data_IF_506262037559
#
_entry.id   IF_506262037559
#
_cell.length_a   1.000
_cell.length_b   1.000
_cell.length_c   1.000
_cell.angle_alpha   90.00
_cell.angle_beta   90.00
_cell.angle_gamma   90.00
#
_symmetry.space_group_name_H-M   'P 1'
#
loop_
_entity.id
_entity.type
_entity.pdbx_description
1 polymer ?
#
# COMPACT_ATOMS: atom_id res chain seq x y z
N UNK A 1 15.91 -49.54 38.53
CA UNK A 1 15.40 -48.80 37.25
C UNK A 1 13.85 -48.12 38.00
N UNK A 2 13.68 -47.08 38.25
CA UNK A 2 14.43 -45.70 37.48
C UNK A 2 13.96 -45.52 36.44
N UNK A 3 13.46 -44.68 35.88
CA UNK A 3 12.88 -43.32 36.08
C UNK A 3 11.88 -43.10 35.26
N UNK A 4 10.64 -41.91 36.11
CA UNK A 4 9.84 -41.01 35.65
C UNK A 4 10.62 -40.19 34.52
N UNK A 5 9.62 -40.33 33.37
CA UNK A 5 9.80 -39.13 32.66
C UNK A 5 8.75 -37.93 32.50
N UNK A 6 8.02 -37.00 33.20
CA UNK A 6 7.22 -36.16 33.22
C UNK A 6 6.87 -35.37 32.24
N UNK A 7 6.17 -35.66 31.43
CA UNK A 7 6.08 -34.95 30.41
C UNK A 7 5.09 -33.36 30.87
N UNK A 8 5.92 -32.38 30.49
CA UNK A 8 6.06 -31.05 30.61
C UNK A 8 4.20 -30.51 30.68
N UNK A 9 3.67 -30.58 31.41
CA UNK A 9 2.06 -29.96 31.88
C UNK A 9 1.75 -28.69 30.74
N UNK A 10 2.92 -28.11 30.31
CA UNK A 10 3.36 -27.25 29.59
C UNK A 10 2.45 -27.24 27.93
N UNK A 11 2.73 -28.57 27.44
CA UNK A 11 1.80 -29.12 26.21
C UNK A 11 0.40 -28.95 26.26
N UNK A 12 0.24 -28.91 27.35
CA UNK A 12 -1.39 -28.88 27.47
C UNK A 12 -2.16 -27.71 27.18
N UNK A 13 -1.51 -26.69 28.32
CA UNK A 13 -1.97 -25.43 27.84
C UNK A 13 -1.96 -24.34 26.80
N UNK A 14 -0.64 -25.03 26.03
CA UNK A 14 -0.27 -24.76 24.64
C UNK A 14 -1.34 -25.23 23.55
N UNK A 15 -2.20 -26.45 23.65
CA UNK A 15 -2.91 -26.57 22.98
C UNK A 15 -4.32 -26.33 22.76
N UNK A 16 -4.79 -25.96 24.38
CA UNK A 16 -5.68 -25.55 24.74
C UNK A 16 -5.88 -23.43 24.58
N UNK A 17 -4.22 -23.48 24.54
CA UNK A 17 -4.54 -22.00 24.01
C UNK A 17 -3.93 -21.72 22.68
N UNK A 18 -3.70 -22.64 21.67
CA UNK A 18 -3.26 -22.37 20.16
C UNK A 18 -5.32 -22.87 19.56
N UNK A 19 -6.13 -23.63 20.30
CA UNK A 19 -7.45 -23.63 19.92
C UNK A 19 -8.19 -22.45 20.09
N UNK A 20 -7.97 -21.74 21.19
CA UNK A 20 -8.66 -20.33 20.74
C UNK A 20 -7.90 -19.04 20.18
N UNK A 21 -6.35 -19.14 19.98
CA UNK A 21 -5.54 -18.04 19.02
C UNK A 21 -5.49 -18.54 17.58
N UNK A 22 -5.56 -19.72 17.57
CA UNK A 22 -5.36 -20.69 16.15
C UNK A 22 -6.19 -19.83 14.71
N UNK A 23 -7.12 -19.77 15.34
CA UNK A 23 -8.82 -19.01 14.54
C UNK A 23 -8.83 -17.34 13.68
N UNK A 24 -7.61 -16.67 14.67
CA UNK A 24 -8.04 -15.07 14.72
C UNK A 24 -7.00 -15.17 13.14
N UNK A 25 -5.76 -15.63 12.81
CA UNK A 25 -4.98 -15.53 11.90
C UNK A 25 -5.05 -15.73 10.52
N UNK A 26 -6.15 -16.93 10.04
CA UNK A 26 -5.67 -17.37 8.68
C UNK A 26 -7.34 -16.97 8.64
N UNK A 27 -8.11 -16.73 9.09
CA UNK A 27 -10.02 -16.18 8.23
C UNK A 27 -9.93 -15.20 7.86
N UNK A 28 -8.90 -14.75 7.64
CA UNK A 28 -9.11 -13.04 7.02
C UNK A 28 -8.38 -13.00 5.33
N UNK A 29 -8.00 -13.93 5.10
CA UNK A 29 -6.91 -13.50 3.83
C UNK A 29 -7.86 -14.30 3.12
N UNK A 30 -9.38 -15.18 2.70
CA UNK A 30 -10.09 -14.85 1.63
C UNK A 30 -10.27 -14.17 1.61
N UNK A 31 -10.72 -12.94 2.23
CA UNK A 31 -11.68 -11.98 1.86
C UNK A 31 -10.52 -10.51 1.71
N UNK A 32 -9.20 -10.44 1.50
CA UNK A 32 -8.31 -9.89 1.48
C UNK A 32 -8.79 -8.93 -0.07
N UNK A 33 -9.17 -9.42 -0.99
CA UNK A 33 -9.29 -8.56 -2.63
C UNK A 33 -9.86 -7.64 -1.86
N UNK A 34 -11.44 -8.22 -1.23
CA UNK A 34 -12.68 -6.95 -1.09
C UNK A 34 -12.07 -6.07 0.40
N UNK A 35 -11.55 -6.74 1.08
CA UNK A 35 -11.17 -5.33 2.45
C UNK A 35 -10.46 -4.26 1.52
N UNK A 36 -9.24 -4.94 0.84
CA UNK A 36 -8.45 -3.96 -0.01
C UNK A 36 -9.00 -3.06 -0.78
N UNK A 37 -10.16 -3.26 -1.66
CA UNK A 37 -10.84 -2.52 -2.52
C UNK A 37 -11.66 -1.35 -1.44
N UNK A 38 -12.14 -1.84 -0.08
CA UNK A 38 -13.32 -1.22 0.37
C UNK A 38 -12.63 -0.12 1.12
N UNK A 39 -11.30 -0.33 1.41
CA UNK A 39 -9.86 0.33 2.30
C UNK A 39 -9.62 1.37 1.39
N UNK A 40 -9.27 0.75 -0.05
CA UNK A 40 -9.00 1.79 -1.02
C UNK A 40 -9.70 2.90 -1.72
N UNK A 41 -11.10 2.24 -1.50
CA UNK A 41 -12.38 3.83 -1.78
C UNK A 41 -12.20 4.61 -0.54
N UNK A 42 -12.38 4.36 0.92
CA UNK A 42 -12.85 5.14 1.61
C UNK A 42 -11.19 5.82 1.89
N UNK A 43 -10.07 5.69 1.63
CA UNK A 43 -8.85 6.50 1.43
C UNK A 43 -8.96 7.32 0.25
N UNK A 44 -9.10 6.89 -1.29
CA UNK A 44 -9.77 7.57 -2.22
C UNK A 44 -10.72 8.69 -1.90
N UNK A 45 -11.62 8.53 -1.03
CA UNK A 45 -12.80 9.64 -0.58
C UNK A 45 -12.09 10.57 0.26
N UNK A 46 -11.16 9.93 1.19
CA UNK A 46 -10.43 11.13 2.03
C UNK A 46 -9.45 12.04 1.36
N UNK A 47 -8.52 11.65 0.42
CA UNK A 47 -7.51 12.59 -0.71
C UNK A 47 -8.75 13.41 -1.30
N UNK A 48 -9.83 12.68 -1.91
CA UNK A 48 -9.95 13.57 -3.21
C UNK A 48 -11.19 14.65 -2.09
N UNK A 49 -11.65 14.13 -1.32
CA UNK A 49 -12.71 15.63 -0.32
C UNK A 49 -11.61 16.63 0.44
N UNK A 50 -10.50 16.23 0.27
CA UNK A 50 -9.42 17.29 0.24
C UNK A 50 -8.73 18.30 -0.69
N UNK A 51 -9.32 17.86 -1.82
CA UNK A 51 -8.39 18.27 -3.06
C UNK A 51 -9.21 19.38 -3.82
N UNK A 52 -9.16 20.74 -3.88
CA UNK A 52 -9.94 21.54 -4.84
C UNK A 52 -10.20 21.05 -6.16
N UNK A 53 -11.24 21.49 -6.58
CA UNK A 53 -11.68 20.77 -8.21
C UNK A 53 -11.59 21.66 -9.23
N UNK A 54 -10.31 22.77 -8.91
CA UNK A 54 -9.41 23.32 -10.00
C UNK A 54 -8.05 23.92 -9.02
N UNK A 55 -7.05 24.13 -10.28
CA UNK A 55 -5.77 23.97 -10.18
C UNK A 55 -5.62 25.80 -10.25
N UNK A 56 -5.28 26.48 -8.83
CA UNK A 56 -5.15 27.98 -8.86
C UNK A 56 -3.99 28.64 -10.18
N UNK A 57 -4.88 30.08 -10.32
CA UNK A 57 -3.90 30.46 -11.39
C UNK A 57 -2.46 30.64 -11.54
N UNK A 58 -1.89 31.06 -9.65
CA UNK A 58 -0.70 30.89 -9.06
C UNK A 58 -0.08 30.06 -9.01
N UNK A 59 -0.37 28.52 -9.53
CA UNK A 59 -0.07 27.14 -9.23
C UNK A 59 0.22 26.72 -10.48
N UNK A 60 -0.59 27.09 -12.04
CA UNK A 60 -0.25 26.57 -12.87
C UNK A 60 0.96 26.42 -13.39
N UNK A 61 1.82 27.18 -13.38
CA UNK A 61 2.93 27.28 -13.87
C UNK A 61 4.32 26.22 -13.00
N UNK A 62 3.63 25.59 -12.16
CA UNK A 62 4.54 24.77 -11.25
C UNK A 62 3.69 23.18 -11.65
N UNK A 63 2.77 23.45 -11.90
CA UNK A 63 1.79 21.76 -12.08
C UNK A 63 2.32 21.61 -13.93
N UNK A 64 2.70 22.63 -14.56
CA UNK A 64 3.05 22.02 -15.71
C UNK A 64 4.47 21.42 -15.53
N UNK A 65 4.90 21.95 -14.84
CA UNK A 65 6.94 21.91 -14.07
C UNK A 65 6.70 20.36 -14.24
N UNK A 66 5.76 19.95 -13.31
CA UNK A 66 5.73 18.31 -12.50
C UNK A 66 4.69 17.83 -13.79
N UNK A 67 3.24 17.99 -14.75
CA UNK A 67 3.26 17.35 -14.99
C UNK A 67 3.39 16.82 -16.25
N UNK A 68 5.03 17.24 -16.95
CA UNK A 68 5.46 16.46 -18.05
C UNK A 68 6.00 15.31 -17.91
N UNK A 69 5.87 14.73 -17.10
CA UNK A 69 6.16 13.32 -16.93
C UNK A 69 4.66 12.20 -16.67
N UNK A 70 3.92 11.52 -17.32
CA UNK A 70 3.08 10.83 -17.29
C UNK A 70 2.85 9.99 -16.05
N UNK A 71 2.37 9.79 -15.16
CA UNK A 71 1.88 9.22 -14.40
C UNK A 71 1.61 7.55 -14.42
N UNK A 72 0.85 7.62 -15.74
CA UNK A 72 0.55 6.44 -16.49
C UNK A 72 1.53 5.48 -17.42
N UNK A 73 2.73 5.91 -17.37
CA UNK A 73 3.65 5.63 -17.94
C UNK A 73 4.93 5.16 -17.33
N UNK A 74 4.35 5.05 -15.69
CA UNK A 74 6.05 4.69 -15.36
C UNK A 74 4.95 3.65 -14.08
N UNK A 75 4.00 3.17 -14.36
CA UNK A 75 3.46 2.34 -13.54
C UNK A 75 2.54 1.41 -14.25
N UNK A 76 2.76 0.60 -15.55
CA UNK A 76 2.53 -0.40 -15.97
C UNK A 76 3.43 -1.40 -15.80
N UNK A 77 2.92 -2.20 -15.22
CA UNK A 77 3.86 -3.07 -14.69
C UNK A 77 3.14 -4.46 -15.92
N UNK A 78 4.07 -5.05 -16.74
CA UNK A 78 3.43 -6.12 -17.38
C UNK A 78 2.84 -6.87 -16.39
N UNK A 79 1.59 -7.15 -16.48
CA UNK A 79 1.00 -8.71 -15.75
C UNK A 79 0.33 -9.75 -15.93
N UNK A 80 1.65 -9.94 -17.59
CA UNK A 80 1.60 -11.30 -17.93
C UNK A 80 2.41 -12.31 -17.67
N UNK A 81 2.82 -12.37 -16.49
CA UNK A 81 3.51 -13.29 -15.49
C UNK A 81 3.13 -14.02 -14.92
N UNK A 82 3.52 -15.82 -14.63
CA UNK A 82 3.37 -16.04 -13.40
C UNK A 82 3.02 -16.13 -12.27
N UNK A 83 4.38 -14.51 -12.15
CA UNK A 83 4.65 -13.73 -10.41
C UNK A 83 3.07 -12.73 -10.39
N UNK A 84 2.77 -12.42 -11.16
CA UNK A 84 1.76 -11.29 -11.24
C UNK A 84 0.74 -11.01 -10.18
N UNK A 85 0.45 -12.03 -9.03
CA UNK A 85 0.05 -11.84 -7.81
C UNK A 85 0.79 -11.29 -7.03
N UNK A 86 1.98 -11.80 -7.17
CA UNK A 86 3.21 -10.94 -6.33
C UNK A 86 3.66 -9.65 -6.60
N UNK A 87 3.40 -9.66 -7.95
CA UNK A 87 3.47 -8.60 -8.28
C UNK A 87 2.53 -7.16 -7.77
N UNK A 88 1.52 -7.56 -7.76
CA UNK A 88 0.43 -6.67 -7.85
C UNK A 88 -0.21 -6.21 -5.93
N UNK A 89 0.23 -8.01 -5.18
CA UNK A 89 0.63 -7.48 -3.59
C UNK A 89 1.73 -6.29 -3.42
N UNK A 90 2.64 -6.41 -4.23
CA UNK A 90 4.59 -5.70 -3.81
C UNK A 90 3.65 -3.94 -4.55
N UNK A 91 3.14 -4.06 -5.98
CA UNK A 91 2.86 -2.84 -5.83
C UNK A 91 1.83 -1.76 -5.09
N UNK A 92 0.69 -2.92 -4.53
CA UNK A 92 -0.06 -1.90 -3.42
C UNK A 92 0.54 -1.86 -2.60
N UNK A 93 1.50 -2.49 -2.00
CA UNK A 93 2.05 -2.25 -0.62
C UNK A 93 3.21 -1.02 -0.97
N UNK A 94 3.44 -1.22 -1.92
CA UNK A 94 4.71 -0.13 -2.31
C UNK A 94 3.69 1.42 -2.46
N UNK A 95 3.50 1.11 -3.28
CA UNK A 95 2.50 2.48 -3.58
C UNK A 95 1.94 3.18 -2.40
N UNK A 96 1.01 2.53 -1.42
CA UNK A 96 0.64 3.14 -0.18
C UNK A 96 1.64 3.09 0.98
N UNK A 97 3.07 2.11 1.10
CA UNK A 97 4.41 2.65 1.95
C UNK A 97 4.53 4.11 1.02
N UNK A 98 4.65 4.45 0.10
CA UNK A 98 5.58 5.66 -0.85
C UNK A 98 4.12 7.21 -0.49
N UNK A 99 3.03 6.88 -0.62
CA UNK A 99 1.79 7.86 -0.03
C UNK A 99 2.31 8.01 1.59
N UNK A 100 2.36 7.79 2.11
CA UNK A 100 2.28 7.13 3.72
C UNK A 100 3.62 7.98 4.01
N UNK A 101 4.87 8.24 3.27
CA UNK A 101 5.79 8.68 3.43
C UNK A 101 6.15 10.30 2.66
N UNK A 102 5.16 10.56 1.66
CA UNK A 102 4.99 11.50 1.03
C UNK A 102 4.02 12.68 2.15
N UNK A 103 3.10 12.07 2.92
CA UNK A 103 2.27 12.44 3.84
C UNK A 103 2.92 12.68 5.38
N UNK A 104 4.04 12.39 5.35
CA UNK A 104 5.01 12.03 6.69
C UNK A 104 5.82 13.49 6.44
N UNK A 105 6.15 14.20 5.36
CA UNK A 105 6.65 15.40 5.35
C UNK A 105 6.28 16.56 5.87
N UNK A 106 6.69 17.83 5.61
CA UNK A 106 6.79 18.98 6.24
C UNK A 106 4.98 19.12 5.93
N UNK A 107 3.69 19.36 6.17
CA UNK A 107 2.85 19.54 5.99
C UNK A 107 2.16 20.71 6.25
N UNK A 108 3.14 21.50 6.68
CA UNK A 108 2.35 22.92 7.73
C UNK A 108 1.89 23.70 6.38
N UNK A 109 1.92 23.79 5.18
CA UNK A 109 1.21 24.49 3.94
C UNK A 109 -0.02 23.47 3.37
N UNK A 110 -0.38 21.91 3.70
CA UNK A 110 -1.10 21.32 3.74
C UNK A 110 -2.54 21.51 4.13
N UNK A 111 -3.68 22.26 3.33
CA UNK A 111 -4.73 22.42 3.76
C UNK A 111 -5.53 21.46 3.99
N UNK A 112 -5.86 20.60 5.05
CA UNK A 112 -6.56 19.44 4.97
C UNK A 112 -7.70 19.31 6.60
N UNK A 113 -8.86 19.17 6.39
CA UNK A 113 -9.70 19.85 7.38
C UNK A 113 -9.84 18.80 8.63
N UNK A 114 -9.85 19.20 9.70
CA UNK A 114 -9.88 18.18 11.42
C UNK A 114 -9.20 17.04 11.00
N UNK A 115 -8.95 16.15 11.88
CA UNK A 115 -8.07 14.80 11.78
C UNK A 115 -8.34 14.02 10.62
N UNK A 116 -8.84 14.38 9.12
CA UNK A 116 -8.69 14.01 7.87
C UNK A 116 -6.94 13.46 7.61
N UNK A 117 -5.89 14.04 7.98
CA UNK A 117 -4.89 13.76 7.83
C UNK A 117 -4.51 12.29 8.64
N UNK A 118 -4.59 12.31 9.91
CA UNK A 118 -4.45 11.22 10.54
C UNK A 118 -5.21 10.14 10.10
N UNK A 119 -6.51 10.21 9.93
CA UNK A 119 -7.43 8.81 9.47
C UNK A 119 -7.35 8.13 7.68
N UNK A 120 -6.63 9.46 7.48
CA UNK A 120 -6.03 8.95 5.96
C UNK A 120 -4.93 8.10 6.04
N UNK A 121 -3.98 8.65 6.81
CA UNK A 121 -2.88 8.13 7.40
C UNK A 121 -3.03 6.61 7.90
N UNK A 122 -4.07 6.90 8.92
CA UNK A 122 -4.62 5.06 9.77
C UNK A 122 -4.87 4.46 8.50
N UNK A 123 -5.49 4.60 7.91
CA UNK A 123 -6.45 4.06 6.74
C UNK A 123 -5.61 3.37 5.60
N UNK A 124 -4.16 4.01 5.48
CA UNK A 124 -2.96 3.84 4.72
C UNK A 124 -2.51 2.85 5.41
N UNK A 125 -2.16 2.71 6.32
CA UNK A 125 -1.04 1.92 7.43
C UNK A 125 -2.34 0.67 7.82
N UNK A 126 -3.47 1.12 7.54
CA UNK A 126 -4.70 -0.52 7.75
C UNK A 126 -4.58 -1.41 6.73
N UNK A 127 -4.33 -0.62 5.83
CA UNK A 127 -4.05 -2.06 4.36
C UNK A 127 -2.95 -1.97 3.86
N UNK A 128 -1.78 -1.73 4.38
CA UNK A 128 -0.63 -2.31 4.00
C UNK A 128 0.10 -3.01 5.41
N UNK A 129 -0.63 -3.44 6.37
CA UNK A 129 -1.09 -4.65 7.45
C UNK A 129 -1.95 -5.98 6.50
N UNK A 130 -2.46 -5.11 5.99
CA UNK A 130 -3.59 -6.23 5.41
C UNK A 130 -2.98 -7.09 4.55
N UNK A 131 -1.98 -6.31 3.59
CA UNK A 131 -1.16 -6.98 3.10
C UNK A 131 0.11 -7.47 3.18
N UNK A 132 0.47 -7.58 4.74
CA UNK A 132 1.82 -8.10 5.49
C UNK A 132 1.18 -9.10 5.88
N UNK A 133 -0.17 -9.19 6.94
CA UNK A 133 -0.71 -10.45 7.47
C UNK A 133 -0.92 -11.13 6.53
N UNK A 134 -1.40 -10.97 5.18
CA UNK A 134 -1.77 -12.46 4.19
C UNK A 134 -1.08 -12.09 3.11
N UNK A 135 0.43 -11.86 3.08
CA UNK A 135 1.77 -11.97 2.39
C UNK A 135 2.43 -13.35 2.80
N UNK A 136 3.19 -14.13 2.15
CA UNK A 136 3.63 -15.23 2.55
C UNK A 136 5.08 -14.38 3.14
N UNK A 137 5.61 -15.44 4.66
CA UNK A 137 7.02 -14.97 5.01
C UNK A 137 7.48 -14.12 3.65
N UNK A 138 7.99 -12.76 3.94
CA UNK A 138 9.10 -12.09 2.90
C UNK A 138 10.56 -12.92 2.53
N UNK A 139 10.62 -13.76 1.42
CA UNK A 139 11.01 -14.76 0.59
C UNK A 139 12.67 -13.86 0.43
N UNK A 140 13.35 -13.45 1.86
CA UNK A 140 14.22 -13.13 1.67
C UNK A 140 15.27 -14.08 1.60
N UNK A 141 15.42 -14.98 1.17
CA UNK A 141 16.35 -16.43 0.82
C UNK A 141 16.85 -16.65 -0.53
N UNK A 142 16.51 -15.84 -1.74
CA UNK A 142 17.31 -16.13 -3.30
C UNK A 142 17.09 -14.53 -3.82
N UNK A 143 18.05 -13.69 -4.05
CA UNK A 143 18.21 -12.23 -4.26
C UNK A 143 18.61 -12.82 -6.34
N UNK A 144 18.44 -14.24 -6.23
CA UNK A 144 18.92 -14.73 -7.91
C UNK A 144 17.48 -15.23 -8.32
N UNK A 145 16.58 -15.58 -7.59
CA UNK A 145 15.54 -15.76 -8.20
C UNK A 145 14.97 -14.73 -9.09
N UNK A 146 14.41 -15.43 -10.57
CA UNK A 146 13.80 -14.30 -11.59
C UNK A 146 12.34 -13.82 -10.86
N UNK A 147 11.80 -14.62 -10.17
CA UNK A 147 10.79 -13.93 -9.65
C UNK A 147 11.30 -12.39 -8.62
N UNK A 148 12.10 -12.60 -7.51
CA UNK A 148 12.46 -11.55 -6.71
C UNK A 148 13.33 -10.52 -7.17
N UNK A 149 13.81 -10.58 -8.73
CA UNK A 149 14.03 -9.49 -9.39
C UNK A 149 12.93 -8.50 -10.33
N UNK A 150 12.08 -9.36 -10.34
CA UNK A 150 10.78 -8.69 -10.74
C UNK A 150 10.13 -7.66 -9.89
N UNK A 151 10.17 -8.50 -8.07
CA UNK A 151 9.75 -7.40 -7.44
C UNK A 151 10.44 -6.47 -6.78
N UNK A 152 11.18 -7.00 -7.05
CA UNK A 152 12.25 -5.68 -6.45
C UNK A 152 12.16 -4.46 -8.15
N UNK A 153 12.28 -4.95 -8.94
CA UNK A 153 12.10 -3.88 -10.44
C UNK A 153 11.20 -3.03 -9.95
N UNK A 154 10.07 -3.98 -9.80
CA UNK A 154 8.27 -3.25 -9.08
C UNK A 154 8.61 -2.03 -7.91
N UNK A 155 9.06 -2.22 -7.11
CA UNK A 155 9.47 -1.39 -6.13
C UNK A 155 10.32 -0.49 -6.40
N UNK A 156 11.14 -0.49 -7.01
CA UNK A 156 12.30 0.72 -7.78
C UNK A 156 11.42 1.59 -8.78
N UNK A 157 10.63 1.49 -9.23
CA UNK A 157 9.93 1.74 -10.12
C UNK A 157 8.75 2.57 -9.93
N UNK A 158 7.85 2.11 -8.86
CA UNK A 158 7.42 3.21 -8.19
C UNK A 158 8.58 3.81 -6.97
N UNK A 159 9.32 3.76 -6.40
CA UNK A 159 10.22 4.61 -5.41
C UNK A 159 10.37 5.58 -6.41
N UNK A 160 11.10 5.29 -7.57
CA UNK A 160 11.31 6.40 -8.29
C UNK A 160 10.44 7.38 -8.92
N UNK A 161 8.93 6.98 -9.05
CA UNK A 161 7.83 8.23 -9.00
C UNK A 161 7.86 8.60 -8.03
N UNK A 162 7.53 8.13 -6.71
CA UNK A 162 7.26 9.18 -5.64
C UNK A 162 8.73 10.20 -5.20
N UNK A 163 9.53 9.33 -5.39
CA UNK A 163 10.83 10.55 -5.45
C UNK A 163 11.07 11.61 -5.66
N UNK A 164 10.52 11.74 -6.95
CA UNK A 164 10.37 12.85 -7.70
C UNK A 164 9.17 13.54 -7.29
N UNK A 165 7.80 13.71 -6.66
CA UNK A 165 7.17 13.90 -6.10
C UNK A 165 7.54 14.76 -4.93
N UNK A 166 8.79 13.72 -4.18
CA UNK A 166 9.13 14.48 -3.08
C UNK A 166 10.28 15.15 -3.05
N UNK A 167 10.78 15.27 -3.99
CA UNK A 167 11.75 15.81 -4.60
C UNK A 167 11.04 17.48 -5.14
N UNK A 168 9.89 17.27 -5.69
CA UNK A 168 9.47 18.43 -6.24
C UNK A 168 8.45 19.53 -5.07
N UNK A 169 8.25 18.72 -3.91
CA UNK A 169 7.60 19.21 -2.58
C UNK A 169 8.67 19.93 -2.04
N UNK A 170 10.23 19.42 -1.75
CA UNK A 170 11.27 19.84 -1.40
C UNK A 170 12.13 21.28 -1.66
N UNK A 171 11.86 21.03 -3.74
CA UNK A 171 12.01 22.64 -4.47
C UNK A 171 11.28 23.34 -3.96
N UNK A 172 10.22 22.94 -4.14
CA UNK A 172 9.06 24.09 -3.90
C UNK A 172 8.77 24.35 -2.25
N UNK A 173 9.50 23.94 -1.55
CA UNK A 173 9.72 24.47 -0.20
C UNK A 173 8.58 24.02 0.67
N UNK A 174 7.79 23.16 0.11
CA UNK A 174 6.65 22.54 0.37
C UNK A 174 5.55 23.49 0.79
N UNK A 175 5.47 24.58 -0.17
CA UNK A 175 4.22 25.33 -0.67
C UNK A 175 3.34 25.30 -0.68
N UNK A 176 2.20 25.87 -0.22
CA UNK A 176 0.54 25.37 -0.70
C UNK A 176 0.68 24.71 -2.03
N UNK A 177 0.51 25.59 -3.12
CA UNK A 177 0.70 25.04 -4.66
C UNK A 177 1.46 23.56 -4.98
N UNK A 178 2.61 23.18 -4.17
CA UNK A 178 2.65 22.34 -4.23
C UNK A 178 2.36 20.73 -3.55
N UNK A 179 1.81 21.25 -2.39
CA UNK A 179 0.70 20.29 -2.21
C UNK A 179 -0.54 20.01 -2.94
N UNK A 180 -0.81 21.01 -3.44
CA UNK A 180 -2.20 21.02 -4.35
C UNK A 180 -1.99 20.13 -5.69
N UNK A 181 -0.59 20.32 -6.31
CA UNK A 181 0.01 19.74 -7.35
C UNK A 181 -0.07 18.20 -7.10
N UNK A 182 0.72 17.71 -5.91
CA UNK A 182 0.73 16.60 -5.50
C UNK A 182 -0.02 15.08 -5.44
N UNK A 183 -0.95 16.31 -4.31
CA UNK A 183 -2.29 15.33 -4.37
C UNK A 183 -3.15 15.05 -5.03
N UNK A 184 -2.95 16.14 -6.47
CA UNK A 184 -3.44 15.68 -7.56
C UNK A 184 -3.10 14.77 -8.36
N UNK A 185 -1.43 14.46 -8.46
CA UNK A 185 -0.75 13.59 -8.52
C UNK A 185 -0.75 12.14 -8.38
N UNK A 186 -0.84 12.09 -6.75
CA UNK A 186 -1.36 10.98 -6.33
C UNK A 186 -2.72 10.73 -6.46
N UNK A 187 -3.54 11.23 -6.52
CA UNK A 187 -4.67 10.68 -6.94
C UNK A 187 -4.99 9.86 -8.12
N UNK A 188 -4.75 9.43 -9.08
CA UNK A 188 -4.48 8.39 -10.39
C UNK A 188 -3.75 7.12 -9.64
N UNK A 189 -3.07 7.39 -8.53
CA UNK A 189 -2.42 5.64 -8.03
C UNK A 189 -3.37 5.31 -7.15
N UNK A 190 -4.45 5.81 -7.16
CA UNK A 190 -5.36 5.03 -6.09
C UNK A 190 -6.43 4.22 -7.50
N UNK A 191 -6.30 4.80 -8.26
CA UNK A 191 -7.17 4.14 -9.72
C UNK A 191 -6.33 2.86 -10.29
N UNK A 192 -4.72 2.87 -10.05
CA UNK A 192 -3.80 2.27 -10.26
C UNK A 192 -3.76 0.83 -8.89
N UNK A 193 -3.82 1.73 -7.53
CA UNK A 193 -4.19 0.01 -6.78
C UNK A 193 -5.63 -0.58 -6.65
N UNK A 194 -7.03 -0.02 -7.39
CA UNK A 194 -8.00 -0.96 -7.98
C UNK A 194 -7.52 -1.84 -9.09
N UNK A 195 -6.53 -1.43 -9.82
CA UNK A 195 -6.59 -2.39 -11.31
C UNK A 195 -4.97 -3.05 -10.42
N UNK A 196 -4.03 -3.00 -10.03
CA UNK A 196 -3.31 -4.30 -8.95
C UNK A 196 -4.33 -5.46 -7.99
N UNK A 197 -5.26 -4.53 -7.34
CA UNK A 197 -6.18 -5.57 -6.14
C UNK A 197 -6.90 -6.52 -6.95
N UNK A 198 -7.43 -5.97 -8.36
CA UNK A 198 -8.01 -7.00 -8.80
C UNK A 198 -7.31 -8.30 -9.93
N UNK A 199 -5.83 -8.06 -9.73
CA UNK A 199 -5.17 -9.71 -9.51
C UNK A 199 -5.11 -10.27 -8.81
N UNK A 200 -5.34 -9.86 -7.61
CA UNK A 200 -5.43 -10.63 -6.48
C UNK A 200 -6.70 -11.54 -6.06
N UNK A 201 -6.52 -13.02 -6.21
CA UNK A 201 -7.61 -13.86 -6.31
C UNK A 201 -8.76 -13.88 -5.03
N UNK A 202 -9.72 -13.21 -5.43
CA UNK A 202 -10.95 -13.62 -4.49
C UNK A 202 -11.02 -15.13 -4.30
N UNK A 203 -11.02 -15.77 -3.30
CA UNK A 203 -11.50 -16.92 -2.66
C UNK A 203 -12.73 -16.75 -2.53
N UNK A 204 -13.82 -17.14 -3.94
CA UNK A 204 -14.67 -17.83 -3.82
C UNK A 204 -14.66 -18.96 -3.63
N UNK A 205 -15.36 -19.06 -2.19
CA UNK A 205 -15.89 -20.73 -1.66
C UNK A 205 -16.74 -20.52 -2.66
N UNK A 206 -16.67 -21.74 -3.66
CA UNK A 206 -17.50 -22.70 -4.28
C UNK A 206 -17.66 -23.52 -3.59
N UNK A 207 -19.12 -23.59 -2.51
CA UNK A 207 -19.65 -24.36 -1.61
C UNK A 207 -20.50 -25.07 -3.02
N UNK A 208 -20.05 -26.28 -2.99
CA UNK A 208 -21.26 -27.55 -3.58
C UNK A 208 -20.27 -29.18 -3.95
#
# INVERSE_FOLDING_TARGET
FSSKLDLPVCCLYICVGIIFLGDISCQNCNQLQRKLRKANEVNFNLLSSNIRSTIPLQCIRDFIELSLEDTEKIIMIDMNDECQVDIAKTAVKEILQQIDLIFRQNHTELVWHGGSLRDFRIGLDQQIKMLETCGDAELEQDITSSRNWKLQLTRLRIKRYFQRLSDFLRNKKYSWCAWEIVQIQIKPCFQLINHYIQRIPSKVTVDF
#
